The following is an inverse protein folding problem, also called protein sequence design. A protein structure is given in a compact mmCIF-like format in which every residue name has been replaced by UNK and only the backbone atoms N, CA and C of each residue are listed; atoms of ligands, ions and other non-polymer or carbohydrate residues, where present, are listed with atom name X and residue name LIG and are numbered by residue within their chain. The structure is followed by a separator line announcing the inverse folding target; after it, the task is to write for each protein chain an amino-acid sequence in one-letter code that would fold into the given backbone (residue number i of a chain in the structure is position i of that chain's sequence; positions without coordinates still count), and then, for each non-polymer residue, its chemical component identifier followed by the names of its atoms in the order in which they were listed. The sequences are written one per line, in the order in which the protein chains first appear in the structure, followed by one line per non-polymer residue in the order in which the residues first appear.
data_IF_273096783551
#
_entry.id   IF_273096783551
#
_cell.length_a   1.000
_cell.length_b   1.000
_cell.length_c   1.000
_cell.angle_alpha   90.00
_cell.angle_beta   90.00
_cell.angle_gamma   90.00
#
_symmetry.space_group_name_H-M   'P 1'
#
loop_
_entity.id
_entity.type
_entity.pdbx_description
1 polymer ?
#
# COMPACT_ATOMS: atom_id res chain seq x y z
N UNK A 1 -5.11 12.58 4.66
CA UNK A 1 -5.74 11.34 5.22
C UNK A 1 -4.25 10.24 4.63
N UNK A 2 -3.89 9.35 5.80
CA UNK A 2 -2.26 8.79 5.31
C UNK A 2 -2.85 7.67 5.33
N UNK A 3 -1.87 6.76 4.64
CA UNK A 3 -2.61 5.26 4.62
C UNK A 3 -1.45 4.69 5.63
N UNK A 4 -1.82 3.71 6.26
CA UNK A 4 -1.25 2.73 7.19
C UNK A 4 -1.91 1.37 7.15
N UNK A 5 -0.84 0.56 7.78
CA UNK A 5 -0.99 -1.18 7.87
C UNK A 5 -1.18 -1.00 9.34
N UNK A 6 -2.37 -2.35 9.38
CA UNK A 6 -2.38 -2.63 11.29
C UNK A 6 -0.83 -3.26 11.18
N UNK A 7 -0.95 -3.22 13.00
CA UNK A 7 0.30 -4.02 13.54
C UNK A 7 0.19 -4.48 14.89
N UNK A 8 0.46 -5.10 15.50
CA UNK A 8 0.37 -5.89 16.78
C UNK A 8 0.33 -4.57 18.08
N UNK A 9 0.67 -3.42 17.21
CA UNK A 9 0.70 -2.22 18.73
C UNK A 9 -0.17 -1.00 17.92
N UNK A 10 -0.64 -1.33 17.08
CA UNK A 10 -1.35 -0.07 16.54
C UNK A 10 -1.50 0.11 14.77
N UNK A 11 -1.01 1.00 14.37
CA UNK A 11 -1.06 1.33 12.86
C UNK A 11 0.76 1.98 12.30
N UNK A 12 1.38 1.35 11.74
CA UNK A 12 2.39 1.56 10.93
C UNK A 12 2.11 2.24 9.96
N UNK A 13 2.97 3.58 9.44
CA UNK A 13 2.95 4.11 8.36
C UNK A 13 2.89 3.38 7.00
N UNK A 14 2.45 3.66 5.98
CA UNK A 14 2.88 3.00 4.88
C UNK A 14 3.61 3.73 3.75
N UNK A 15 4.87 3.01 3.37
CA UNK A 15 6.04 3.99 3.06
C UNK A 15 5.89 3.30 1.37
N UNK A 16 5.81 4.30 0.43
CA UNK A 16 6.02 3.36 -1.36
C UNK A 16 7.67 4.02 -1.66
N UNK A 17 6.97 3.93 -3.18
CA UNK A 17 8.16 4.30 -4.36
C UNK A 17 7.92 4.91 -5.19
N UNK A 18 8.32 6.16 -5.42
CA UNK A 18 8.06 6.96 -6.41
C UNK A 18 9.10 6.11 -7.98
N UNK A 19 8.05 6.59 -9.03
CA UNK A 19 8.67 6.21 -10.42
C UNK A 19 10.04 5.72 -10.82
N UNK A 20 10.70 6.43 -10.15
CA UNK A 20 12.58 6.67 -10.63
C UNK A 20 12.93 5.54 -8.80
N UNK A 21 12.09 4.78 -8.29
CA UNK A 21 12.81 4.14 -7.10
C UNK A 21 12.87 4.82 -5.59
N UNK A 22 12.67 6.35 -5.47
CA UNK A 22 13.23 6.73 -4.23
C UNK A 22 11.80 6.58 -3.02
N UNK A 23 12.22 6.41 -1.98
CA UNK A 23 11.13 6.20 -1.03
C UNK A 23 10.22 7.16 -0.72
N UNK A 24 8.79 7.17 -0.59
CA UNK A 24 7.91 8.32 -0.23
C UNK A 24 7.40 7.94 0.75
N UNK A 25 6.67 8.58 1.56
CA UNK A 25 5.42 8.81 1.87
C UNK A 25 4.03 9.36 1.42
N UNK A 26 3.32 8.68 1.19
CA UNK A 26 2.10 9.60 0.69
C UNK A 26 0.89 10.17 1.84
N UNK A 27 0.16 11.17 1.35
CA UNK A 27 -0.85 12.13 1.84
C UNK A 27 -1.69 11.76 1.08
N UNK A 28 -3.40 12.22 1.14
CA UNK A 28 -4.24 12.12 0.34
C UNK A 28 -5.05 13.74 1.13
N UNK A 29 -5.58 14.51 0.44
CA UNK A 29 -6.18 15.59 0.79
C UNK A 29 -7.76 15.44 1.44
N UNK A 30 -8.31 13.96 1.13
CA UNK A 30 -9.50 13.22 0.45
C UNK A 30 -9.72 11.93 0.96
N UNK A 31 -10.19 11.18 1.94
CA UNK A 31 -10.70 9.83 2.04
C UNK A 31 -11.23 9.02 0.85
N UNK A 32 -11.82 9.63 -0.77
CA UNK A 32 -12.00 9.15 -1.63
C UNK A 32 -10.90 9.12 -2.44
N UNK A 33 -9.98 10.19 -2.60
CA UNK A 33 -8.76 10.07 -3.16
C UNK A 33 -8.05 9.10 -3.00
N UNK A 34 -7.64 8.64 -1.69
CA UNK A 34 -7.33 7.43 -1.20
C UNK A 34 -7.55 6.41 -1.23
N UNK A 35 -8.88 6.09 -1.37
CA UNK A 35 -10.06 4.56 -1.78
C UNK A 35 -9.53 4.92 -2.96
N UNK A 36 -9.52 5.95 -4.32
CA UNK A 36 -9.48 5.60 -5.38
C UNK A 36 -8.02 5.52 -5.70
N UNK A 37 -7.24 5.44 -4.73
CA UNK A 37 -5.64 5.35 -5.24
C UNK A 37 -5.60 3.60 -4.74
N UNK A 38 -5.39 3.43 -3.46
CA UNK A 38 -5.40 2.31 -2.79
C UNK A 38 -6.21 0.94 -2.55
N UNK A 39 -7.54 1.58 -3.33
CA UNK A 39 -8.72 0.76 -2.70
C UNK A 39 -9.66 0.96 -1.54
N UNK A 40 -10.32 0.83 -1.74
CA UNK A 40 -11.97 0.92 -0.34
C UNK A 40 -11.48 0.43 0.83
N UNK A 41 -10.96 -0.50 1.05
CA UNK A 41 -10.41 -1.07 1.70
C UNK A 41 -9.19 -1.13 3.18
N UNK A 42 -8.21 -0.21 2.24
CA UNK A 42 -6.83 0.67 2.55
C UNK A 42 -7.31 1.17 4.10
N UNK A 43 -6.37 0.65 5.05
CA UNK A 43 -6.82 1.46 6.16
C UNK A 43 -6.37 2.80 6.76
N UNK A 44 -6.72 4.22 7.04
CA UNK A 44 -6.16 5.45 7.03
C UNK A 44 -6.52 6.06 8.28
N UNK A 45 -5.32 6.92 8.31
CA UNK A 45 -5.85 7.88 9.79
C UNK A 45 -5.61 9.26 9.50
N UNK A 46 -6.17 10.20 10.08
CA UNK A 46 -5.95 11.87 9.73
C UNK A 46 -4.72 12.20 10.77
N UNK A 47 -3.57 12.64 9.92
CA UNK A 47 -2.13 13.08 10.86
C UNK A 47 -2.11 14.40 9.45
N UNK A 48 -1.30 15.60 10.54
CA UNK A 48 -0.87 16.19 9.93
C UNK A 48 0.53 16.21 9.40
N UNK A 49 1.12 17.13 8.27
CA UNK A 49 1.90 16.63 7.26
C UNK A 49 3.10 16.38 8.17
N UNK A 50 3.40 17.31 8.92
CA UNK A 50 4.75 17.69 10.11
C UNK A 50 4.66 16.01 10.62
N UNK A 51 3.38 15.63 11.25
CA UNK A 51 3.61 14.42 11.75
C UNK A 51 4.19 13.26 10.79
N UNK A 52 3.52 12.94 9.81
CA UNK A 52 3.93 12.58 8.72
C UNK A 52 5.47 12.28 8.77
N UNK A 53 6.14 13.81 8.27
CA UNK A 53 7.52 13.49 8.16
C UNK A 53 8.53 13.42 9.37
N UNK A 54 7.84 13.43 10.57
CA UNK A 54 8.20 13.43 12.09
C UNK A 54 8.50 11.24 11.89
N UNK A 55 7.51 10.78 11.52
CA UNK A 55 7.43 9.43 11.55
C UNK A 55 8.20 8.39 10.57
N UNK A 56 7.98 9.53 9.55
CA UNK A 56 9.18 9.10 8.05
C UNK A 56 10.49 9.71 8.04
N UNK A 57 10.95 10.06 8.83
CA UNK A 57 12.65 11.14 9.05
C UNK A 57 13.39 9.58 9.25
N UNK A 58 12.94 8.69 10.79
CA UNK A 58 13.69 7.60 10.93
C UNK A 58 13.69 6.79 9.93
N UNK A 59 13.33 6.71 9.41
CA UNK A 59 13.06 5.64 8.29
C UNK A 59 13.91 5.55 6.61
N UNK A 60 14.38 6.95 6.71
CA UNK A 60 15.30 7.70 5.95
C UNK A 60 14.45 8.81 4.63
N UNK A 61 12.82 8.56 4.74
CA UNK A 61 11.80 8.78 4.29
C UNK A 61 11.56 10.63 4.35
N UNK A 62 12.41 11.23 3.17
CA UNK A 62 12.77 12.74 3.38
C UNK A 62 11.00 13.20 2.84
N UNK A 63 10.48 12.74 1.28
CA UNK A 63 9.64 12.56 0.92
C UNK A 63 7.89 12.90 0.59
N UNK A 64 7.33 13.33 0.83
CA UNK A 64 5.96 13.09 1.43
C UNK A 64 5.19 13.43 -0.23
N UNK A 65 4.82 12.80 -0.88
CA UNK A 65 3.62 13.10 -1.92
C UNK A 65 1.99 12.82 -1.40
N UNK A 66 1.68 14.05 -2.06
CA UNK A 66 0.06 14.62 -1.91
C UNK A 66 -0.18 14.44 -2.96
N UNK A 67 -1.85 13.26 -2.98
CA UNK A 67 -2.44 12.86 -3.79
C UNK A 67 -1.47 12.29 -5.35
N UNK A 68 -0.79 11.61 -4.95
CA UNK A 68 -0.22 10.68 -6.40
C UNK A 68 -0.86 10.27 -6.84
N UNK A 69 -1.19 10.57 -8.31
CA UNK A 69 -1.75 9.89 -9.56
C UNK A 69 -0.97 8.22 -9.41
N UNK A 70 -1.44 7.29 -9.34
CA UNK A 70 -0.64 5.93 -9.70
C UNK A 70 -0.27 5.69 -10.59
N UNK A 71 0.71 5.41 -11.36
CA UNK A 71 1.11 5.37 -12.38
C UNK A 71 1.12 3.99 -13.00
N UNK A 72 0.91 3.45 -12.11
CA UNK A 72 1.35 2.00 -12.21
C UNK A 72 -0.08 1.25 -12.43
N UNK A 73 -0.73 0.75 -13.31
CA UNK A 73 -1.95 0.00 -13.20
C UNK A 73 -2.33 -1.01 -12.55
N UNK A 74 -3.76 -1.21 -11.59
CA UNK A 74 -4.01 -1.71 -10.53
C UNK A 74 -3.51 -3.46 -10.91
N UNK A 75 -2.51 -3.68 -9.92
CA UNK A 75 -2.83 -5.38 -10.16
C UNK A 75 -3.95 -5.94 -9.45
N UNK A 76 -4.48 -6.73 -10.90
CA UNK A 76 -5.57 -7.16 -10.83
C UNK A 76 -5.11 -8.81 -10.19
N UNK A 77 -5.92 -9.15 -8.98
CA UNK A 77 -5.69 -10.31 -8.74
C UNK A 77 -6.14 -11.53 -9.90
N UNK A 78 -4.82 -12.32 -9.95
CA UNK A 78 -4.52 -13.21 -10.11
C UNK A 78 -5.92 -14.24 -10.38
N UNK A 79 -6.59 -14.51 -11.28
CA UNK A 79 -7.23 -16.25 -10.72
C UNK A 79 -6.27 -17.53 -9.92
N UNK A 80 -7.10 -17.82 -9.57
CA UNK A 80 -5.95 -18.78 -8.15
C UNK A 80 -5.92 -19.49 -9.30
N UNK A 81 -4.58 -20.09 -9.93
CA UNK A 81 -4.32 -20.94 -11.10
C UNK A 81 -3.95 -22.36 -9.90
N UNK A 82 -4.77 -23.81 -10.66
CA UNK A 82 -4.75 -24.88 -10.31
C UNK A 82 -3.02 -25.48 -9.35
N UNK A 83 -3.67 -25.16 -7.68
CA UNK A 83 -2.63 -25.59 -7.08
C UNK A 83 -1.91 -26.39 -7.18
N UNK A 84 -0.42 -26.73 -7.33
CA UNK A 84 0.19 -27.98 -8.04
C UNK A 84 -0.33 -29.09 -7.52
N UNK A 85 -0.85 -29.58 -6.58
CA UNK A 85 -2.39 -30.36 -5.86
C UNK A 85 -2.66 -31.35 -7.08
N UNK A 86 -3.37 -30.15 -7.99
CA UNK A 86 -4.11 -30.84 -8.84
C UNK A 86 -3.50 -31.38 -10.01
N UNK A 87 -2.10 -31.70 -9.83
CA UNK A 87 -1.24 -31.93 -11.08
C UNK A 87 -1.36 -33.60 -10.93
N UNK A 88 -1.82 -34.31 -9.62
CA UNK A 88 -1.39 -35.56 -9.18
C UNK A 88 -1.84 -36.56 -10.77
N UNK A 89 -1.69 -37.69 -11.20
CA UNK A 89 -2.50 -38.08 -12.36
C UNK A 89 -3.16 -39.11 -11.10
N UNK A 90 -4.21 -39.15 -10.62
CA UNK A 90 -5.10 -40.22 -10.19
C UNK A 90 -4.80 -41.79 -10.97
N UNK A 91 -3.97 -42.52 -10.01
CA UNK A 91 -3.98 -43.66 -10.47
C UNK A 91 -4.87 -44.92 -10.27
N UNK A 92 -5.46 -45.08 -11.41
CA UNK A 92 -6.73 -46.38 -11.45
C UNK A 92 -6.32 -47.36 -10.60
N UNK A 93 -6.86 -48.03 -9.79
CA UNK A 93 -6.78 -49.19 -8.81
C UNK A 93 -7.74 -50.47 -9.77
#
# INVERSE_FOLDING_TARGET
MIPVRPCAGGYALRVFRTPLGARTAVAFTTAGRLAACLGPGQPAVRLSLPAVRSLAGPLGVTLVSVDPQLTAPPVRPEPDGPTPADRLPTLPG
#
